data_IF_056150042483
#
_entry.id   IF_056150042483
#
_cell.length_a   1.000
_cell.length_b   1.000
_cell.length_c   1.000
_cell.angle_alpha   90.00
_cell.angle_beta   90.00
_cell.angle_gamma   90.00
#
_symmetry.space_group_name_H-M   'P 1'
#
loop_
_entity.id
_entity.type
_entity.pdbx_description
1 polymer ?
#
# COMPACT_ATOMS: atom_id res chain seq x y z
N UNK A 1 6.66 -30.81 -11.83
CA UNK A 1 5.48 -31.18 -13.10
C UNK A 1 5.20 -30.23 -13.69
N UNK A 2 6.53 -29.75 -14.54
CA UNK A 2 6.86 -28.59 -15.46
C UNK A 2 5.76 -28.25 -16.79
N UNK A 3 4.47 -28.16 -16.16
CA UNK A 3 3.72 -27.49 -17.78
C UNK A 3 3.85 -25.86 -17.72
N UNK A 4 4.03 -25.51 -18.81
CA UNK A 4 3.95 -24.29 -18.90
C UNK A 4 2.69 -23.66 -19.00
N UNK A 5 2.27 -22.11 -19.35
CA UNK A 5 0.88 -21.65 -19.25
C UNK A 5 1.17 -20.41 -20.56
N UNK A 6 0.60 -20.19 -21.32
CA UNK A 6 0.07 -18.96 -21.80
C UNK A 6 -0.45 -17.74 -21.15
N UNK A 7 -1.40 -18.33 -20.35
CA UNK A 7 -2.12 -17.40 -19.27
C UNK A 7 -2.23 -17.48 -18.02
N UNK A 8 -1.23 -16.97 -17.49
CA UNK A 8 -1.46 -17.59 -16.00
C UNK A 8 -2.67 -16.18 -15.16
N UNK A 9 -3.55 -16.72 -14.63
CA UNK A 9 -4.26 -16.11 -13.43
C UNK A 9 -4.01 -16.34 -11.84
N UNK A 10 -3.80 -15.04 -10.82
CA UNK A 10 -4.09 -15.11 -9.74
C UNK A 10 -4.59 -14.55 -9.21
N UNK A 11 -5.65 -15.10 -8.76
CA UNK A 11 -6.85 -14.29 -7.89
C UNK A 11 -6.48 -15.03 -5.78
N UNK A 12 -6.49 -13.39 -5.67
CA UNK A 12 -6.36 -13.61 -3.97
C UNK A 12 -5.07 -14.21 -3.40
N UNK A 13 -4.28 -13.66 -4.10
CA UNK A 13 -3.02 -14.46 -3.73
C UNK A 13 -2.65 -14.17 -1.99
N UNK A 14 -3.74 -13.28 -0.95
CA UNK A 14 -3.01 -13.07 0.17
C UNK A 14 -4.35 -13.32 0.80
N UNK A 15 -4.43 -13.72 2.11
CA UNK A 15 -5.41 -13.99 3.17
C UNK A 15 -5.12 -12.60 3.97
N UNK A 16 -6.91 -13.07 4.43
CA UNK A 16 -6.87 -11.73 5.43
C UNK A 16 -5.86 -11.46 7.11
N UNK A 17 -5.48 -13.73 7.36
CA UNK A 17 -4.30 -13.82 8.07
C UNK A 17 -3.23 -12.98 8.31
N UNK A 18 -3.05 -13.09 6.46
CA UNK A 18 -1.70 -12.56 5.99
C UNK A 18 -1.49 -11.12 5.95
N UNK A 19 -2.80 -10.53 5.83
CA UNK A 19 -3.02 -8.99 6.68
C UNK A 19 -2.72 -8.97 7.88
N UNK A 20 -3.38 -9.68 8.79
CA UNK A 20 -3.48 -9.54 9.96
C UNK A 20 -1.64 -9.71 10.72
N UNK A 21 -0.79 -10.76 10.46
CA UNK A 21 0.56 -11.08 10.66
C UNK A 21 1.15 -9.96 9.99
N UNK A 22 0.85 -8.95 8.65
CA UNK A 22 2.08 -8.37 7.49
C UNK A 22 1.60 -7.14 8.71
N UNK A 23 0.81 -6.60 9.55
CA UNK A 23 0.82 -5.55 10.75
C UNK A 23 2.60 -5.35 11.59
N UNK A 24 2.67 -6.89 11.84
CA UNK A 24 3.74 -6.84 12.50
C UNK A 24 5.17 -7.59 12.14
N UNK A 25 4.98 -8.66 11.10
CA UNK A 25 5.45 -9.12 10.63
C UNK A 25 5.76 -8.71 8.85
N UNK A 26 6.13 -7.76 8.24
CA UNK A 26 5.71 -7.28 6.61
C UNK A 26 6.46 -8.47 5.70
N UNK A 27 7.52 -9.05 6.56
CA UNK A 27 8.09 -10.63 5.85
C UNK A 27 6.93 -11.49 4.93
N UNK A 28 5.80 -11.50 5.79
CA UNK A 28 4.55 -12.65 4.93
C UNK A 28 4.48 -11.69 3.32
N UNK A 29 4.06 -10.39 3.14
CA UNK A 29 4.28 -10.08 1.81
C UNK A 29 5.35 -10.54 1.09
N UNK A 30 6.56 -10.52 1.35
CA UNK A 30 7.73 -11.20 0.72
C UNK A 30 7.75 -12.04 0.37
N UNK A 31 7.00 -13.33 0.93
CA UNK A 31 7.13 -14.46 0.48
C UNK A 31 5.70 -14.87 -0.39
N UNK A 32 5.04 -14.00 -0.39
CA UNK A 32 4.13 -14.27 -1.80
C UNK A 32 4.55 -14.24 -2.98
N UNK A 33 5.48 -12.83 -2.49
CA UNK A 33 6.18 -12.20 -3.83
C UNK A 33 7.10 -13.31 -4.60
N UNK A 34 8.33 -13.31 -3.21
CA UNK A 34 9.45 -15.03 -3.96
C UNK A 34 8.31 -15.76 -4.44
N UNK A 35 7.55 -16.66 -4.19
CA UNK A 35 6.80 -17.01 -4.31
C UNK A 35 5.77 -17.13 -5.64
N UNK A 36 5.54 -15.64 -6.08
CA UNK A 36 4.97 -15.56 -7.23
C UNK A 36 6.35 -15.52 -8.85
N UNK A 37 7.60 -15.37 -8.23
CA UNK A 37 8.25 -14.81 -9.11
C UNK A 37 9.41 -16.48 -9.01
N UNK A 38 9.36 -17.07 -8.09
CA UNK A 38 10.33 -18.15 -7.94
C UNK A 38 9.55 -19.72 -8.90
N UNK A 39 8.12 -19.38 -8.63
CA UNK A 39 7.14 -20.69 -9.03
C UNK A 39 6.42 -19.97 -10.02
N UNK A 40 5.56 -19.23 -10.13
CA UNK A 40 4.07 -19.16 -11.28
C UNK A 40 5.07 -18.67 -12.62
N UNK A 41 5.68 -17.32 -12.19
CA UNK A 41 5.79 -16.38 -13.36
C UNK A 41 7.28 -16.95 -14.71
N UNK A 42 7.69 -18.19 -13.87
CA UNK A 42 8.57 -19.00 -14.51
C UNK A 42 8.21 -19.66 -15.07
N UNK A 43 6.57 -20.22 -14.91
CA UNK A 43 5.96 -21.29 -16.07
C UNK A 43 5.43 -20.18 -17.09
N UNK A 44 5.49 -19.29 -17.44
CA UNK A 44 4.81 -18.59 -18.24
C UNK A 44 5.59 -18.53 -19.61
N UNK A 45 4.80 -19.05 -20.54
CA UNK A 45 5.72 -19.04 -21.57
C UNK A 45 5.86 -18.06 -22.31
N UNK A 46 6.73 -17.54 -23.43
CA UNK A 46 7.24 -16.70 -24.63
C UNK A 46 5.85 -16.30 -25.33
N UNK A 47 5.87 -14.56 -24.72
CA UNK A 47 4.45 -13.65 -24.99
C UNK A 47 3.05 -14.07 -24.31
N UNK A 48 3.48 -14.81 -23.52
CA UNK A 48 2.08 -15.19 -22.53
C UNK A 48 1.76 -13.98 -21.78
N UNK A 49 0.66 -14.33 -21.02
CA UNK A 49 -0.41 -13.07 -20.22
C UNK A 49 -0.47 -13.71 -18.75
N UNK A 50 -0.32 -11.76 -18.09
CA UNK A 50 -0.18 -12.58 -16.50
C UNK A 50 -1.80 -11.41 -16.34
N UNK A 51 -2.71 -12.28 -15.20
CA UNK A 51 -3.88 -11.52 -14.68
C UNK A 51 -3.37 -11.64 -13.30
N UNK A 52 -3.42 -10.51 -12.58
CA UNK A 52 -4.00 -10.93 -10.89
C UNK A 52 -4.68 -10.11 -10.89
N UNK A 53 -5.91 -10.66 -9.68
CA UNK A 53 -7.11 -10.18 -9.20
C UNK A 53 -7.29 -10.57 -7.67
N UNK A 54 -6.99 -9.45 -6.88
CA UNK A 54 -7.05 -8.74 -5.68
C UNK A 54 -7.30 -8.13 -4.72
N UNK A 55 -7.80 -8.59 -3.84
CA UNK A 55 -8.12 -6.98 -2.76
C UNK A 55 -6.96 -6.22 -2.23
N UNK A 56 -6.84 -5.10 -1.85
CA UNK A 56 -5.27 -4.88 -1.65
C UNK A 56 -5.17 -4.77 0.00
N UNK A 57 -4.28 -4.64 0.31
CA UNK A 57 -3.93 -5.59 1.47
C UNK A 57 -3.00 -4.36 2.55
N UNK A 58 -1.60 -3.97 1.44
CA UNK A 58 -0.64 -3.26 2.03
C UNK A 58 0.15 -2.72 0.56
N UNK A 59 0.74 -1.77 0.79
CA UNK A 59 1.71 -1.29 -0.26
C UNK A 59 2.82 -2.32 -0.43
N UNK A 60 3.29 -2.69 0.49
CA UNK A 60 3.99 -4.71 0.52
C UNK A 60 3.38 -5.86 -0.25
N UNK A 61 2.26 -5.73 -0.25
CA UNK A 61 1.18 -6.76 -1.61
C UNK A 61 1.65 -7.04 -2.75
N UNK A 62 1.42 -8.29 -2.92
CA UNK A 62 1.90 -8.68 -4.31
C UNK A 62 1.94 -7.64 -5.11
N UNK A 63 0.74 -6.73 -5.71
CA UNK A 63 0.87 -5.91 -7.01
C UNK A 63 1.11 -4.53 -6.21
N UNK A 64 1.45 -4.14 -5.26
CA UNK A 64 2.68 -3.07 -4.67
C UNK A 64 3.68 -3.77 -4.76
N UNK A 65 3.85 -4.62 -4.54
CA UNK A 65 5.76 -5.05 -4.89
C UNK A 65 5.83 -5.22 -6.51
N UNK A 66 4.95 -5.49 -7.24
CA UNK A 66 5.21 -5.73 -9.02
C UNK A 66 5.41 -4.39 -9.58
N UNK A 67 4.34 -3.58 -9.20
CA UNK A 67 4.25 -2.21 -9.60
C UNK A 67 5.63 -1.47 -9.18
N UNK A 68 6.23 -1.48 -7.66
CA UNK A 68 6.91 -0.90 -7.31
C UNK A 68 8.53 -1.02 -7.67
N UNK A 69 8.69 -2.06 -8.25
CA UNK A 69 9.94 -3.57 -8.51
C UNK A 69 9.80 -2.82 -10.14
N UNK A 70 8.49 -3.19 -10.67
CA UNK A 70 8.59 -2.61 -12.31
C UNK A 70 9.18 -1.61 -12.57
N UNK A 71 8.58 -0.58 -11.97
CA UNK A 71 8.97 0.99 -12.42
C UNK A 71 10.47 1.28 -12.12
N UNK A 72 11.34 0.41 -10.95
CA UNK A 72 12.72 0.42 -10.90
C UNK A 72 13.35 0.04 -11.95
N UNK A 73 13.44 -1.10 -12.59
CA UNK A 73 13.83 -1.83 -13.29
C UNK A 73 13.19 -1.53 -14.79
N UNK A 74 14.77 -1.21 -15.75
CA UNK A 74 14.43 -1.42 -17.04
C UNK A 74 14.43 -2.43 -17.87
N UNK A 75 13.45 -2.97 -18.67
CA UNK A 75 12.98 -3.80 -19.40
C UNK A 75 12.02 -4.96 -18.61
N UNK A 76 11.30 -4.45 -17.48
CA UNK A 76 10.64 -5.30 -16.81
C UNK A 76 9.18 -5.45 -17.42
N UNK A 77 8.58 -6.25 -17.09
CA UNK A 77 7.17 -6.61 -17.72
C UNK A 77 6.31 -5.17 -17.29
N UNK A 78 5.91 -4.58 -18.80
CA UNK A 78 4.56 -3.54 -18.59
C UNK A 78 3.43 -4.01 -17.56
N UNK A 79 3.09 -3.61 -17.06
CA UNK A 79 1.07 -3.45 -16.15
C UNK A 79 0.51 -2.86 -16.61
N UNK A 80 -0.96 -2.89 -16.49
CA UNK A 80 -1.98 -2.41 -16.85
C UNK A 80 -2.58 -2.85 -15.58
N UNK A 81 -2.60 -1.33 -15.15
CA UNK A 81 -3.30 -1.43 -13.32
C UNK A 81 -4.92 -1.15 -13.57
N UNK A 82 -5.43 -1.44 -13.24
CA UNK A 82 -7.36 -1.24 -12.98
C UNK A 82 -7.54 -1.51 -11.58
N UNK A 83 -8.01 0.10 -11.20
CA UNK A 83 -7.91 -0.10 -9.74
C UNK A 83 -10.24 0.21 -9.62
N UNK A 84 -10.61 -0.15 -8.92
CA UNK A 84 -12.26 -0.73 -8.76
C UNK A 84 -12.54 0.18 -7.06
N UNK A 85 -12.07 1.16 -7.05
CA UNK A 85 -12.67 1.95 -5.38
C UNK A 85 -14.04 1.79 -5.31
N UNK A 86 -14.63 1.93 -3.84
CA UNK A 86 -15.95 1.50 -3.99
C UNK A 86 -16.86 2.97 -4.04
N UNK A 87 -15.85 4.05 -3.68
CA UNK A 87 -16.08 5.49 -3.65
C UNK A 87 -15.34 6.40 -4.95
N UNK A 88 -15.66 6.85 -6.01
CA UNK A 88 -15.22 7.41 -7.13
C UNK A 88 -14.81 8.93 -6.25
N UNK A 89 -13.66 9.46 -6.95
CA UNK A 89 -13.15 10.96 -6.77
C UNK A 89 -14.46 11.81 -6.44
N UNK A 90 -15.53 11.60 -7.51
CA UNK A 90 -16.77 12.80 -7.04
C UNK A 90 -17.41 12.14 -5.91
N UNK A 91 -16.90 11.53 -4.71
CA UNK A 91 -17.52 11.22 -3.92
C UNK A 91 -18.72 9.87 -3.99
N UNK A 92 -19.24 9.67 -5.12
CA UNK A 92 -20.06 8.90 -5.90
C UNK A 92 -19.89 6.89 -5.63
N UNK A 93 -20.54 6.23 -5.44
CA UNK A 93 -20.08 4.60 -4.99
C UNK A 93 -19.99 4.52 -6.93
N UNK A 94 -18.94 3.69 -6.91
CA UNK A 94 -18.28 2.87 -8.79
C UNK A 94 -19.70 2.40 -8.74
N UNK A 95 -20.12 1.42 -8.09
CA UNK A 95 -21.25 0.75 -8.51
C UNK A 95 -22.66 1.11 -7.89
N UNK A 96 -23.67 2.14 -8.23
CA UNK A 96 -24.80 2.67 -7.66
C UNK A 96 -25.83 1.19 -7.65
N UNK A 97 -26.19 0.76 -8.05
CA UNK A 97 -27.14 -0.17 -8.80
C UNK A 97 -26.86 -1.17 -7.45
N UNK A 98 -25.97 -1.47 -7.04
CA UNK A 98 -25.23 -2.52 -5.82
C UNK A 98 -25.12 -2.17 -4.70
N UNK A 99 -24.38 -0.94 -4.49
CA UNK A 99 -23.58 -0.18 -3.24
C UNK A 99 -24.74 0.68 -3.28
N UNK A 100 -25.63 1.33 -2.01
CA UNK A 100 -25.76 2.66 -1.81
C UNK A 100 -25.11 3.42 -1.06
N UNK A 101 -24.41 4.67 -1.05
CA UNK A 101 -23.77 5.32 -0.83
C UNK A 101 -23.58 5.74 0.98
N UNK A 102 -24.97 5.68 1.77
CA UNK A 102 -25.43 5.19 2.84
C UNK A 102 -24.17 4.10 3.17
N UNK A 103 -24.94 2.92 3.01
CA UNK A 103 -24.19 1.74 3.21
C UNK A 103 -22.86 1.85 3.03
N UNK A 104 -22.27 2.20 2.31
CA UNK A 104 -20.77 2.67 2.46
C UNK A 104 -20.42 3.45 3.18
N UNK A 105 -21.13 4.45 3.85
CA UNK A 105 -20.87 5.29 4.76
C UNK A 105 -20.61 4.42 6.06
N UNK A 106 -21.81 3.77 6.34
CA UNK A 106 -21.67 3.12 7.66
C UNK A 106 -20.69 1.97 7.60
N UNK A 107 -20.57 1.04 7.09
CA UNK A 107 -19.40 0.14 6.54
C UNK A 107 -17.77 1.22 6.70
N UNK A 108 -18.03 2.33 6.15
CA UNK A 108 -16.73 2.85 6.59
C UNK A 108 -16.69 3.55 7.99
N UNK A 109 -17.27 3.98 9.04
CA UNK A 109 -17.60 4.17 9.94
C UNK A 109 -17.53 3.35 11.20
N UNK A 110 -17.39 1.54 10.64
CA UNK A 110 -17.30 0.65 11.47
C UNK A 110 -16.24 -0.07 11.33
N UNK A 111 -15.13 0.18 10.09
CA UNK A 111 -13.86 -0.32 9.81
C UNK A 111 -12.99 0.62 9.73
N UNK A 112 -11.71 0.18 10.85
CA UNK A 112 -10.34 1.13 10.85
C UNK A 112 -10.06 1.61 9.41
N UNK A 113 -9.87 2.98 9.34
CA UNK A 113 -9.35 3.79 8.16
C UNK A 113 -8.97 3.41 7.17
N UNK A 114 -7.34 2.64 7.58
CA UNK A 114 -6.45 1.76 6.97
C UNK A 114 -6.91 0.68 6.50
N UNK A 115 -7.83 0.05 6.89
CA UNK A 115 -8.56 -1.31 6.34
C UNK A 115 -9.66 -0.47 5.23
N UNK A 116 -11.24 0.25 5.45
CA UNK A 116 -11.14 1.10 4.33
C UNK A 116 -10.55 1.83 3.26
N UNK A 117 -9.15 2.15 3.41
CA UNK A 117 -8.69 2.79 2.28
C UNK A 117 -7.88 1.57 1.21
N UNK A 118 -7.08 0.74 2.15
CA UNK A 118 -7.20 -0.87 1.30
C UNK A 118 -8.04 -1.08 0.63
N UNK A 119 -8.63 -2.03 1.46
CA UNK A 119 -9.25 -3.16 1.39
C UNK A 119 -10.70 -2.42 -0.05
N UNK A 120 -10.95 -0.72 0.35
CA UNK A 120 -12.34 -0.68 -0.25
C UNK A 120 -11.97 0.73 -1.48
N UNK A 121 -10.70 1.50 -1.06
CA UNK A 121 -10.31 2.19 -1.91
C UNK A 121 -9.50 1.84 -2.66
N UNK A 122 -8.42 0.87 -2.21
CA UNK A 122 -7.62 0.04 -3.19
C UNK A 122 -6.60 1.03 -3.44
N UNK A 123 -6.36 1.85 -2.14
CA UNK A 123 -5.21 2.76 -1.71
C UNK A 123 -4.78 2.29 -0.17
N UNK A 124 -3.79 1.34 0.13
CA UNK A 124 -3.40 1.22 0.96
C UNK A 124 -2.29 1.80 1.39
N UNK A 125 -2.63 2.72 2.85
CA UNK A 125 -1.92 3.43 3.27
C UNK A 125 -0.31 3.29 4.34
N UNK A 126 0.41 3.99 4.27
CA UNK A 126 1.53 3.51 5.32
C UNK A 126 1.21 3.58 6.64
N UNK A 127 0.09 4.16 6.95
CA UNK A 127 -0.46 4.37 8.32
C UNK A 127 -0.94 3.08 9.33
N UNK A 128 -1.48 1.81 8.19
CA UNK A 128 -0.78 0.89 9.07
C UNK A 128 0.21 0.62 9.91
N UNK A 129 0.93 0.46 10.42
CA UNK A 129 1.77 0.30 11.63
C UNK A 129 2.59 1.99 11.79
N UNK A 130 2.19 2.84 11.95
CA UNK A 130 2.80 4.10 12.19
C UNK A 130 2.45 4.17 13.47
N UNK A 131 3.70 4.54 14.40
CA UNK A 131 3.66 4.19 15.81
C UNK A 131 3.20 5.61 16.63
N UNK A 132 3.22 6.92 15.54
CA UNK A 132 2.60 8.01 15.64
C UNK A 132 1.28 8.55 14.49
N UNK A 133 0.02 8.10 15.21
CA UNK A 133 -1.14 8.34 14.24
C UNK A 133 -1.35 10.05 14.21
N UNK A 134 -1.77 10.28 12.91
CA UNK A 134 -2.10 11.35 12.33
C UNK A 134 -3.03 12.24 13.00
N UNK A 135 -4.17 11.30 13.43
CA UNK A 135 -5.11 12.01 14.30
C UNK A 135 -4.75 12.67 15.60
N UNK A 136 -3.34 12.29 16.22
CA UNK A 136 -3.02 13.03 17.22
C UNK A 136 -2.31 14.24 16.80
N UNK A 137 -1.44 14.48 15.72
CA UNK A 137 -1.17 15.70 15.18
C UNK A 137 -2.18 16.90 15.26
N UNK A 138 -1.95 18.13 15.91
CA UNK A 138 -2.79 19.22 16.00
C UNK A 138 -1.84 20.42 15.21
N UNK A 139 -2.73 20.88 14.05
CA UNK A 139 -2.33 21.60 13.24
C UNK A 139 -2.20 23.36 13.54
N UNK A 140 -1.51 23.94 13.56
CA UNK A 140 -1.31 25.60 13.98
C UNK A 140 -2.06 26.45 12.52
N UNK A 141 -2.91 27.16 12.79
CA UNK A 141 -3.38 27.70 12.02
C UNK A 141 -3.49 29.18 12.00
N UNK A 142 -2.89 29.95 12.68
CA UNK A 142 -2.07 30.83 12.58
C UNK A 142 -0.96 31.44 11.96
N UNK A 143 -0.68 32.74 11.19
CA UNK A 143 0.22 33.46 10.02
C UNK A 143 1.42 32.95 11.10
N UNK A 144 1.37 33.43 12.32
CA UNK A 144 2.89 33.36 12.82
C UNK A 144 3.04 32.04 14.29
N UNK A 145 4.12 31.78 13.95
CA UNK A 145 4.40 30.33 15.38
C UNK A 145 4.29 30.57 16.41
N UNK A 146 3.91 30.14 17.59
CA UNK A 146 3.62 30.65 18.58
C UNK A 146 5.00 31.42 19.24
N UNK A 147 5.26 32.14 20.32
CA UNK A 147 6.46 32.34 20.70
C UNK A 147 6.93 31.31 21.77
N UNK A 148 8.42 31.14 21.35
CA UNK A 148 8.84 30.01 22.04
C UNK A 148 10.03 30.51 22.76
N UNK A 149 10.31 29.99 24.16
CA UNK A 149 11.91 30.18 24.83
C UNK A 149 12.96 30.05 24.11
N UNK A 150 13.10 28.81 23.50
CA UNK A 150 13.90 27.68 22.72
C UNK A 150 13.57 27.33 21.37
N UNK A 151 14.15 27.14 20.42
CA UNK A 151 13.90 26.29 19.52
C UNK A 151 14.95 25.28 19.25
N UNK A 152 14.75 23.90 19.00
CA UNK A 152 15.38 22.85 19.12
C UNK A 152 15.23 21.92 17.72
N UNK A 153 16.54 21.96 17.25
CA UNK A 153 16.13 20.73 16.02
C UNK A 153 17.00 19.52 16.32
N UNK A 154 15.94 18.24 15.95
CA UNK A 154 16.38 17.02 16.10
C UNK A 154 16.93 16.27 14.36
N UNK A 155 18.06 15.98 14.03
CA UNK A 155 18.27 15.56 12.83
C UNK A 155 18.34 13.65 13.11
N UNK A 156 17.47 13.36 12.02
CA UNK A 156 18.01 11.69 11.89
C UNK A 156 18.39 12.03 10.05
N UNK A 157 19.85 11.41 10.54
CA UNK A 157 20.38 11.35 9.06
C UNK A 157 20.81 9.70 8.56
N UNK A 158 20.13 9.44 7.46
CA UNK A 158 20.99 8.65 6.68
C UNK A 158 22.49 8.13 6.67
N UNK A 159 23.19 7.50 7.00
CA UNK A 159 24.65 7.39 6.68
C UNK A 159 25.08 6.55 5.14
N UNK A 160 24.24 5.84 5.06
CA UNK A 160 24.30 5.37 3.57
C UNK A 160 23.67 5.63 2.47
N UNK A 161 23.67 5.93 1.18
CA UNK A 161 23.19 5.76 -0.15
C UNK A 161 22.65 4.46 -0.25
N UNK A 162 22.31 3.38 -0.02
CA UNK A 162 21.80 2.07 -0.39
C UNK A 162 20.53 1.88 -0.60
N UNK A 163 19.86 1.40 -1.33
CA UNK A 163 18.33 0.98 -1.32
C UNK A 163 17.76 0.62 -0.40
N UNK A 164 18.58 0.34 0.86
CA UNK A 164 17.86 0.03 2.39
C UNK A 164 17.89 1.09 3.22
N UNK A 165 18.76 2.45 2.58
CA UNK A 165 18.78 3.23 3.78
C UNK A 165 17.66 4.15 4.41
N UNK A 166 17.15 4.28 5.00
CA UNK A 166 16.29 5.02 5.83
C UNK A 166 16.33 6.84 5.20
N UNK A 167 14.98 7.30 4.79
CA UNK A 167 15.18 8.87 4.71
C UNK A 167 15.74 9.68 6.07
N UNK A 168 16.73 10.57 5.78
CA UNK A 168 16.93 11.98 6.49
C UNK A 168 15.64 12.37 7.18
N UNK A 169 15.36 12.57 8.42
CA UNK A 169 14.47 12.96 8.92
C UNK A 169 15.18 14.35 9.55
N UNK A 170 14.22 15.60 9.90
CA UNK A 170 14.16 16.80 11.00
C UNK A 170 13.37 16.88 11.35
N UNK A 171 12.70 17.29 12.43
CA UNK A 171 11.54 17.68 13.19
C UNK A 171 12.52 19.06 14.19
N UNK A 172 11.59 19.92 14.36
CA UNK A 172 11.98 21.60 14.72
C UNK A 172 11.15 21.23 15.95
N UNK A 173 10.95 21.73 17.38
CA UNK A 173 10.32 21.94 18.35
C UNK A 173 10.69 23.38 19.34
N UNK A 174 9.44 24.41 19.42
CA UNK A 174 9.53 25.32 20.19
C UNK A 174 9.23 24.96 21.48
N UNK A 175 10.03 25.60 22.45
CA UNK A 175 9.90 25.20 23.56
C UNK A 175 9.36 26.37 24.27
#
# INVERSE_FOLDING_TARGET
TGKGADLLIIDDPHSEQDAQQGQFNPEVYDRVYEWYTSGPRQRLQPGGAIIIVMTRWSKRDLTGQIISKSAERIGSDEWEVIEFPALMPSGKPLWPEFWKQDELEAIKAEIPVGKWSAQYQQDPTSEEGALIKREWWRTWNRSSPPPCEAIIQSWDTAFLKTERSDYSAVTTWGI
#
